data_IF_968634120146
#
_entry.id   IF_968634120146
#
_cell.length_a   1.000
_cell.length_b   1.000
_cell.length_c   1.000
_cell.angle_alpha   90.00
_cell.angle_beta   90.00
_cell.angle_gamma   90.00
#
_symmetry.space_group_name_H-M   'P 1'
#
loop_
_entity.id
_entity.type
_entity.pdbx_description
1 polymer ?
#
# COMPACT_ATOMS: atom_id res chain seq x y z
N UNK A 1 20.34 -4.79 0.66
CA UNK A 1 18.91 -5.55 0.77
C UNK A 1 18.77 -5.16 2.09
N UNK A 2 16.99 -5.24 1.87
CA UNK A 2 16.41 -4.65 2.85
C UNK A 2 15.09 -6.03 3.36
N UNK A 3 15.30 -5.84 4.97
CA UNK A 3 14.20 -6.53 5.88
C UNK A 3 12.97 -5.73 6.02
N UNK A 4 11.84 -6.98 5.52
CA UNK A 4 10.46 -6.32 5.76
C UNK A 4 10.16 -6.31 6.96
N UNK A 5 10.16 -5.44 8.16
CA UNK A 5 9.55 -5.56 9.32
C UNK A 5 7.72 -5.42 9.27
N UNK A 6 7.58 -4.10 8.96
CA UNK A 6 5.98 -4.40 9.02
C UNK A 6 5.24 -3.56 7.74
N UNK A 7 4.07 -3.93 7.18
CA UNK A 7 3.49 -2.96 6.43
C UNK A 7 1.41 -3.34 6.04
N UNK A 8 1.37 -1.99 5.83
CA UNK A 8 0.01 -1.61 5.35
C UNK A 8 -0.57 -1.71 4.57
N UNK A 9 -1.62 -2.03 4.00
CA UNK A 9 -2.07 -0.98 2.90
C UNK A 9 -3.32 -1.59 2.70
N UNK A 10 -4.05 -0.88 1.51
CA UNK A 10 -5.51 -0.84 1.21
C UNK A 10 -5.73 -1.35 -1.05
N UNK A 11 -5.76 -2.58 -0.94
CA UNK A 11 -6.18 -2.64 -2.71
C UNK A 11 -7.87 -2.36 -2.89
N UNK A 12 -7.74 -1.59 -4.09
CA UNK A 12 -8.91 -0.87 -4.41
C UNK A 12 -8.77 -0.67 -6.16
N UNK A 13 -9.97 0.31 -6.18
CA UNK A 13 -9.78 0.92 -8.06
C UNK A 13 -9.52 2.47 -7.76
N UNK A 14 -8.79 3.01 -9.07
CA UNK A 14 -8.88 4.18 -9.49
C UNK A 14 -10.46 4.53 -9.62
N UNK A 15 -10.32 5.82 -10.33
CA UNK A 15 -11.64 6.39 -10.70
C UNK A 15 -11.41 6.05 -12.28
N UNK A 16 -10.54 5.00 -12.85
CA UNK A 16 -10.21 4.50 -14.21
C UNK A 16 -10.57 3.26 -14.14
N UNK A 17 -10.96 2.70 -13.15
CA UNK A 17 -11.33 0.98 -12.68
C UNK A 17 -9.97 0.20 -13.00
N UNK A 18 -9.47 0.78 -12.84
CA UNK A 18 -7.92 0.04 -12.68
C UNK A 18 -7.45 -0.45 -11.26
N UNK A 19 -7.20 -1.48 -10.42
CA UNK A 19 -6.51 -1.96 -9.50
C UNK A 19 -5.38 -1.02 -9.13
N UNK A 20 -5.35 -0.90 -7.98
CA UNK A 20 -4.44 -0.10 -7.12
C UNK A 20 -4.27 -0.58 -5.97
N UNK A 21 -2.61 -0.54 -5.52
CA UNK A 21 -2.20 -0.90 -4.10
C UNK A 21 -1.69 0.08 -3.45
N UNK A 22 -2.01 0.72 -2.87
CA UNK A 22 -1.64 1.86 -1.70
C UNK A 22 -1.14 0.90 -0.28
N UNK A 23 0.59 1.07 -0.22
CA UNK A 23 1.01 0.40 0.58
C UNK A 23 2.06 1.31 1.51
N UNK A 24 2.48 1.50 2.78
CA UNK A 24 3.38 1.94 3.42
C UNK A 24 3.85 0.59 4.25
N UNK A 25 5.30 0.77 4.23
CA UNK A 25 5.90 -0.41 5.01
C UNK A 25 7.12 0.35 5.57
N UNK A 26 7.59 -0.08 7.12
CA UNK A 26 8.61 0.10 7.47
C UNK A 26 10.04 -1.21 7.34
N UNK A 27 10.97 -1.14 6.77
CA UNK A 27 12.35 -1.79 6.09
C UNK A 27 13.57 -1.30 6.93
N UNK A 28 14.32 -2.50 7.14
CA UNK A 28 15.51 -2.32 8.11
C UNK A 28 16.77 -2.52 7.00
N UNK A 29 18.06 -1.95 7.28
CA UNK A 29 19.06 -2.21 6.24
C UNK A 29 19.69 -3.57 7.32
N UNK A 30 21.12 -3.62 6.50
CA UNK A 30 21.93 -4.28 7.24
C UNK A 30 22.86 -3.42 8.50
N UNK A 31 22.16 -2.63 8.66
CA UNK A 31 23.16 -1.66 9.99
C UNK A 31 21.83 -1.39 10.83
N UNK A 32 21.23 -1.97 10.61
CA UNK A 32 19.71 -1.89 12.10
C UNK A 32 19.18 -0.49 11.72
N UNK A 33 19.16 0.15 10.52
CA UNK A 33 18.37 1.53 10.56
C UNK A 33 17.00 0.96 9.74
N UNK A 34 15.85 1.68 10.61
CA UNK A 34 14.62 1.90 9.71
C UNK A 34 14.28 2.96 8.98
N UNK A 35 13.65 2.27 7.54
CA UNK A 35 13.25 3.54 7.12
C UNK A 35 11.38 3.33 6.63
N UNK A 36 11.06 3.95 6.99
CA UNK A 36 9.09 3.62 6.33
C UNK A 36 9.28 5.18 5.49
N UNK A 37 7.84 5.04 4.72
CA UNK A 37 7.20 5.37 3.84
C UNK A 37 5.98 4.64 2.77
N UNK A 38 5.97 5.25 1.90
CA UNK A 38 5.14 5.13 0.79
C UNK A 38 5.74 3.89 -0.40
N UNK A 39 5.45 3.19 -0.73
CA UNK A 39 5.96 2.28 -1.72
C UNK A 39 5.60 2.29 -2.69
N UNK A 40 6.41 2.69 -4.02
CA UNK A 40 6.13 3.23 -5.26
C UNK A 40 6.01 1.72 -6.08
N UNK A 41 5.07 1.58 -6.76
CA UNK A 41 4.55 0.82 -7.62
C UNK A 41 5.53 0.59 -8.73
N UNK A 42 5.99 -1.24 -8.98
CA UNK A 42 7.07 -1.58 -9.75
C UNK A 42 8.16 -1.31 -9.73
N UNK A 43 8.66 -0.61 -8.64
CA UNK A 43 10.08 -0.59 -8.23
C UNK A 43 11.06 -1.23 -7.01
N UNK A 44 10.13 -1.98 -6.57
CA UNK A 44 10.71 -2.42 -5.53
C UNK A 44 10.20 -4.42 -5.38
N UNK A 45 11.75 -5.12 -5.50
CA UNK A 45 11.00 -6.78 -6.34
C UNK A 45 11.38 -7.52 -4.63
N UNK A 46 11.07 -8.59 -4.58
CA UNK A 46 11.08 -9.13 -3.43
C UNK A 46 12.22 -10.29 -3.48
N UNK A 47 13.26 -9.82 -2.83
CA UNK A 47 14.30 -11.16 -2.74
C UNK A 47 14.17 -11.82 -2.59
N UNK A 48 14.21 -12.40 -1.32
CA UNK A 48 13.86 -13.60 -0.65
C UNK A 48 12.31 -14.24 -0.89
N UNK A 49 11.53 -13.41 0.34
CA UNK A 49 10.39 -13.50 0.84
C UNK A 49 9.54 -12.48 1.40
N UNK A 50 7.98 -12.86 0.92
CA UNK A 50 7.42 -11.68 1.71
C UNK A 50 5.91 -12.25 2.26
N UNK A 51 5.57 -12.18 3.37
CA UNK A 51 4.50 -12.80 3.45
C UNK A 51 3.17 -11.72 4.06
N UNK A 52 1.92 -11.85 3.62
CA UNK A 52 1.25 -11.00 3.16
C UNK A 52 -0.19 -11.94 3.60
N UNK A 53 -0.91 -11.03 4.64
CA UNK A 53 -2.25 -11.68 4.81
C UNK A 53 -3.25 -10.71 4.33
N UNK A 54 -3.85 -10.97 2.87
CA UNK A 54 -5.04 -10.09 3.11
C UNK A 54 -6.85 -10.20 3.41
N UNK A 55 -7.16 -9.50 3.58
CA UNK A 55 -8.62 -9.65 4.10
C UNK A 55 -9.66 -8.89 3.28
N UNK A 56 -10.58 -9.29 2.03
CA UNK A 56 -11.00 -9.05 1.68
C UNK A 56 -12.64 -8.78 1.98
N UNK A 57 -12.99 -7.05 2.18
CA UNK A 57 -14.12 -6.62 2.01
C UNK A 57 -15.17 -7.22 1.49
N UNK A 58 -15.83 -8.26 1.59
CA UNK A 58 -16.89 -7.82 0.53
C UNK A 58 -18.47 -7.00 0.58
N UNK A 59 -19.02 -6.68 -0.37
CA UNK A 59 -20.32 -5.77 -0.65
C UNK A 59 -20.00 -4.34 -0.60
N UNK A 60 -18.26 -4.00 -0.89
CA UNK A 60 -18.03 -2.79 -0.74
C UNK A 60 -17.17 -2.36 -1.72
N UNK A 61 -18.01 -1.31 -2.59
CA UNK A 61 -16.93 -0.33 -3.32
C UNK A 61 -15.80 0.06 -2.64
N UNK A 62 -14.21 -0.25 -3.33
CA UNK A 62 -13.42 0.55 -2.44
C UNK A 62 -12.73 1.46 -3.90
N UNK A 63 -12.69 2.82 -3.58
CA UNK A 63 -12.47 3.62 -4.91
C UNK A 63 -11.23 4.26 -4.44
N UNK A 64 -10.60 4.99 -4.75
CA UNK A 64 -9.48 5.95 -5.13
C UNK A 64 -10.12 7.12 -5.72
N UNK A 65 -10.27 8.71 -5.15
CA UNK A 65 -10.81 9.51 -5.45
C UNK A 65 -9.94 10.96 -4.90
N UNK A 66 -10.05 11.82 -5.68
CA UNK A 66 -9.35 13.31 -5.04
C UNK A 66 -10.37 13.45 -3.86
N UNK A 67 -10.39 14.30 -2.65
CA UNK A 67 -11.25 14.44 -1.55
C UNK A 67 -10.77 16.28 -2.04
N UNK A 68 -11.76 16.93 -1.73
CA UNK A 68 -11.41 18.54 -1.59
C UNK A 68 -10.99 18.95 -0.35
N UNK A 69 -11.52 18.09 0.33
CA UNK A 69 -11.21 18.57 2.00
C UNK A 69 -10.02 18.46 2.74
N UNK A 70 -9.26 17.35 2.30
CA UNK A 70 -7.85 17.22 2.53
C UNK A 70 -6.87 17.96 1.63
N UNK A 71 -7.24 18.03 0.33
CA UNK A 71 -6.25 17.80 -0.87
C UNK A 71 -5.28 16.96 -1.56
N UNK A 72 -5.83 15.80 -0.94
CA UNK A 72 -5.42 14.33 -0.75
C UNK A 72 -5.95 13.63 -1.90
N UNK A 73 -5.53 12.69 -2.44
CA UNK A 73 -6.30 11.08 -3.14
C UNK A 73 -6.46 10.09 -1.46
N UNK A 74 -7.53 9.86 -1.72
CA UNK A 74 -7.79 9.02 -0.68
C UNK A 74 -8.95 8.01 -0.82
N UNK A 75 -9.08 6.55 -0.76
CA UNK A 75 -10.06 5.73 -0.68
C UNK A 75 -11.08 5.89 0.27
N UNK A 76 -12.14 5.84 -0.99
CA UNK A 76 -13.71 6.07 0.02
C UNK A 76 -14.91 4.64 -0.44
N UNK A 77 -15.42 4.24 0.43
CA UNK A 77 -15.98 3.04 0.88
C UNK A 77 -17.25 3.52 0.06
N UNK A 78 -18.17 3.09 -0.45
CA UNK A 78 -19.37 2.87 -1.00
C UNK A 78 -20.25 0.98 -0.69
#
# INVERSE_FOLDING_TARGET
PLEILAGQGIIGLEETDELTVHLHMLVSDEKMRVYGGHIIDGENAVLVTAEIIIHEIDRVENRRVYDEDTGFFIFKFK
#
